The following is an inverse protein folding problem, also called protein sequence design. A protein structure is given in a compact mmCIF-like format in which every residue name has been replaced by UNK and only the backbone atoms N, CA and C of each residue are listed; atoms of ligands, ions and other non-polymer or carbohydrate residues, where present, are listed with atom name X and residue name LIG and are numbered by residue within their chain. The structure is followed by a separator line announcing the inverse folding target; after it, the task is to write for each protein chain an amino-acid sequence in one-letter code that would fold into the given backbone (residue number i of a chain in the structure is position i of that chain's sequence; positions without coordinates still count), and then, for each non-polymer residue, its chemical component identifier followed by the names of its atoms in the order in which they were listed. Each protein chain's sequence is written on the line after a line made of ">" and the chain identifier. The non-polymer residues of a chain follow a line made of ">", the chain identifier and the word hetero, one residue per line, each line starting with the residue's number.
data_IF_076169565105
#
_entry.id   IF_076169565105
#
_cell.length_a   1.000
_cell.length_b   1.000
_cell.length_c   1.000
_cell.angle_alpha   90.00
_cell.angle_beta   90.00
_cell.angle_gamma   90.00
#
_symmetry.space_group_name_H-M   'P 1'
#
loop_
_entity.id
_entity.type
_entity.pdbx_description
1 polymer ?
#
# COMPACT_ATOMS: atom_id res chain seq x y z
N UNK A 1 12.29 -16.58 19.52
CA UNK A 1 10.93 -15.90 18.57
C UNK A 1 11.81 -15.07 17.42
N UNK A 2 11.38 -15.22 16.25
CA UNK A 2 11.66 -14.45 15.18
C UNK A 2 10.41 -13.38 15.28
N UNK A 3 10.49 -12.53 15.29
CA UNK A 3 9.51 -11.53 15.33
C UNK A 3 9.13 -11.57 13.45
N UNK A 4 7.82 -12.37 13.85
CA UNK A 4 7.16 -11.98 12.07
C UNK A 4 6.72 -10.98 11.83
N UNK A 5 7.63 -10.57 10.81
CA UNK A 5 7.40 -9.32 9.94
C UNK A 5 5.64 -8.60 9.15
N UNK A 6 5.17 -8.17 10.17
CA UNK A 6 3.78 -8.16 9.62
C UNK A 6 2.75 -8.11 8.73
N UNK A 7 3.90 -6.95 7.97
CA UNK A 7 3.89 -6.32 6.33
C UNK A 7 4.28 -7.32 5.47
N UNK A 8 3.13 -8.33 5.79
CA UNK A 8 3.10 -9.84 4.89
C UNK A 8 2.19 -8.92 3.36
N UNK A 9 2.67 -10.09 2.22
CA UNK A 9 1.68 -9.59 0.89
C UNK A 9 0.61 -9.46 1.11
N UNK A 10 -0.53 -10.08 2.10
CA UNK A 10 -1.20 -9.90 2.01
C UNK A 10 -2.26 -8.36 2.79
N UNK A 11 -1.19 -7.94 3.46
CA UNK A 11 -1.38 -6.95 4.33
C UNK A 11 -1.25 -5.73 3.12
N UNK A 12 0.16 -5.84 2.31
CA UNK A 12 0.89 -4.87 1.67
C UNK A 12 -0.64 -4.68 0.50
N UNK A 13 -1.59 -5.64 0.31
CA UNK A 13 -2.20 -5.29 -0.45
C UNK A 13 -3.27 -4.71 -0.64
N UNK A 14 -4.33 -4.88 0.88
CA UNK A 14 -5.36 -4.65 1.72
C UNK A 14 -4.81 -3.23 1.78
N UNK A 15 -4.01 -2.58 1.88
CA UNK A 15 -3.31 -1.07 2.21
C UNK A 15 -3.43 -0.10 0.77
N UNK A 16 -3.77 -1.02 -0.34
CA UNK A 16 -3.99 -0.53 -1.61
C UNK A 16 -5.07 -0.63 -2.16
N UNK A 17 -6.03 -1.25 -1.28
CA UNK A 17 -7.45 -1.23 -1.72
C UNK A 17 -8.15 0.27 -1.94
N UNK A 18 -7.41 0.81 -0.74
CA UNK A 18 -7.85 2.21 -0.55
C UNK A 18 -6.92 3.07 -0.70
N UNK A 19 -7.50 4.70 -1.16
CA UNK A 19 -6.85 5.47 -1.57
C UNK A 19 -6.22 6.40 -0.04
N UNK A 20 -4.83 7.28 -0.45
CA UNK A 20 -4.10 7.82 1.11
C UNK A 20 -5.37 9.11 1.58
N UNK A 21 -6.23 9.51 0.66
CA UNK A 21 -7.20 10.44 1.26
C UNK A 21 -8.01 9.84 2.04
N UNK A 22 -8.64 8.86 1.71
CA UNK A 22 -9.49 7.32 2.73
C UNK A 22 -8.62 7.68 4.01
N UNK A 23 -7.22 7.14 3.71
CA UNK A 23 -7.04 7.13 5.19
C UNK A 23 -6.29 8.36 6.24
N UNK A 24 -6.06 9.18 5.37
CA UNK A 24 -6.01 10.42 6.23
C UNK A 24 -7.20 10.97 6.68
N UNK A 25 -8.57 11.16 5.88
CA UNK A 25 -9.81 11.34 6.76
C UNK A 25 -10.22 10.80 7.90
N UNK A 26 -10.22 9.03 7.40
CA UNK A 26 -10.10 8.15 8.51
C UNK A 26 -9.13 8.43 9.77
N UNK A 27 -7.96 8.37 10.01
CA UNK A 27 -6.99 9.45 11.04
C UNK A 27 -7.64 10.80 11.70
N UNK A 28 -7.98 11.56 10.80
CA UNK A 28 -8.03 12.85 11.02
C UNK A 28 -9.82 12.85 12.06
N UNK A 29 -10.33 11.92 11.43
CA UNK A 29 -12.01 11.55 12.27
C UNK A 29 -11.81 10.98 13.38
N UNK A 30 -10.56 10.23 13.52
CA UNK A 30 -10.53 9.16 15.10
C UNK A 30 -9.72 9.86 15.95
N UNK A 31 -8.75 10.48 15.67
CA UNK A 31 -8.02 10.79 16.75
C UNK A 31 -8.22 12.55 17.11
N UNK A 32 -9.56 12.86 16.49
CA UNK A 32 -10.48 14.59 17.65
C UNK A 32 -9.26 15.51 17.19
N UNK A 33 -8.50 16.14 16.27
CA UNK A 33 -7.61 16.68 15.89
C UNK A 33 -8.23 18.22 15.72
N UNK A 34 -7.20 18.80 16.64
CA UNK A 34 -8.12 20.34 16.47
C UNK A 34 -7.79 20.66 14.86
N UNK A 35 -8.50 22.16 14.48
CA UNK A 35 -7.87 23.26 13.29
C UNK A 35 -6.43 22.90 13.25
N UNK A 36 -6.01 23.35 13.98
CA UNK A 36 -4.44 23.93 14.02
C UNK A 36 -3.71 22.74 13.82
N UNK A 37 -3.89 21.71 14.25
CA UNK A 37 -3.44 20.55 14.02
C UNK A 37 -3.00 19.95 12.79
N UNK A 38 -4.80 19.62 12.32
CA UNK A 38 -4.90 19.16 10.76
C UNK A 38 -3.86 20.06 9.75
N UNK A 39 -3.61 21.85 10.33
CA UNK A 39 -3.08 22.42 9.41
C UNK A 39 -1.56 22.18 9.52
N UNK A 40 -0.91 21.70 10.65
CA UNK A 40 -0.06 21.37 11.08
C UNK A 40 0.26 20.05 9.65
N UNK A 41 -0.19 19.05 10.36
CA UNK A 41 -0.26 18.00 9.40
C UNK A 41 -0.24 17.68 7.81
N UNK A 42 -1.35 19.20 7.16
CA UNK A 42 -1.33 19.27 5.74
C UNK A 42 0.19 19.67 5.14
N UNK A 43 0.61 21.35 5.96
CA UNK A 43 2.04 21.88 5.77
C UNK A 43 2.66 20.85 5.93
N UNK A 44 3.04 20.04 7.09
CA UNK A 44 4.10 18.76 7.14
C UNK A 44 4.29 18.07 6.21
N UNK A 45 3.29 17.76 5.75
CA UNK A 45 2.90 16.77 4.45
C UNK A 45 3.35 16.86 3.46
N UNK A 46 3.05 18.39 3.02
CA UNK A 46 3.57 18.86 1.91
C UNK A 46 4.81 19.31 1.99
N UNK A 47 5.73 19.60 2.72
CA UNK A 47 7.28 20.04 3.01
C UNK A 47 7.96 18.88 2.76
N UNK A 48 7.31 17.67 3.76
CA UNK A 48 8.36 16.70 3.37
C UNK A 48 7.78 15.97 2.02
N UNK A 49 6.49 15.98 1.39
CA UNK A 49 6.76 15.32 0.19
C UNK A 49 7.55 15.94 -0.71
N UNK A 50 7.63 17.30 -0.99
CA UNK A 50 8.61 17.54 -1.81
C UNK A 50 10.36 16.93 -1.54
N UNK A 51 10.84 17.25 -0.35
CA UNK A 51 12.11 17.04 -0.29
C UNK A 51 11.90 15.27 -0.57
N UNK A 52 11.02 14.47 -0.51
CA UNK A 52 11.11 13.29 -0.51
C UNK A 52 11.40 12.45 -2.05
N UNK A 53 10.37 13.58 -3.33
CA UNK A 53 10.78 13.86 -4.43
C UNK A 53 12.10 13.94 -4.82
N UNK A 54 12.55 15.07 -4.15
CA UNK A 54 13.84 15.19 -4.61
C UNK A 54 14.83 13.95 -4.34
N UNK A 55 14.58 13.30 -2.83
CA UNK A 55 15.45 12.70 -2.84
C UNK A 55 15.56 10.71 -3.85
N UNK A 56 14.30 10.19 -4.13
CA UNK A 56 13.92 9.53 -4.97
C UNK A 56 14.70 9.77 -5.72
N UNK A 57 14.85 10.75 -6.50
CA UNK A 57 15.60 10.84 -7.79
C UNK A 57 17.32 10.72 -7.80
N UNK A 58 17.81 10.81 -6.40
CA UNK A 58 19.11 10.29 -6.47
C UNK A 58 19.48 8.57 -6.56
N UNK A 59 18.13 8.23 -4.91
CA UNK A 59 18.56 6.58 -5.02
C UNK A 59 17.05 6.27 -4.91
N UNK A 60 16.23 5.64 -5.88
CA UNK A 60 14.93 5.16 -6.11
C UNK A 60 15.15 4.16 -5.30
N UNK A 61 15.80 3.45 -4.94
CA UNK A 61 15.66 2.12 -4.55
C UNK A 61 15.86 1.90 -2.81
N UNK A 62 17.06 2.22 -2.71
CA UNK A 62 16.78 2.82 -1.33
C UNK A 62 15.86 3.44 -0.75
N UNK A 63 15.71 4.78 -1.47
CA UNK A 63 14.64 5.74 -1.22
C UNK A 63 12.80 4.67 -1.07
N UNK A 64 12.96 3.10 -2.06
CA UNK A 64 11.73 2.91 -1.72
C UNK A 64 11.83 2.06 -0.37
N UNK A 65 12.95 1.30 0.02
CA UNK A 65 13.32 0.27 1.54
C UNK A 65 12.70 1.38 2.80
N UNK A 66 13.13 2.57 2.32
CA UNK A 66 13.61 3.47 3.59
C UNK A 66 11.55 3.94 3.94
N UNK A 67 11.07 4.30 2.17
CA UNK A 67 9.59 4.72 2.79
C UNK A 67 9.06 3.46 2.92
N UNK A 68 9.17 2.07 2.67
CA UNK A 68 8.78 0.74 3.39
C UNK A 68 9.02 0.51 4.69
N UNK A 69 9.91 1.28 5.19
CA UNK A 69 10.62 1.20 6.40
C UNK A 69 10.00 1.83 7.66
N UNK A 70 9.78 3.19 7.22
CA UNK A 70 8.50 4.37 7.58
C UNK A 70 7.04 3.97 7.76
N UNK A 71 6.57 3.01 6.80
CA UNK A 71 5.40 2.66 6.86
C UNK A 71 5.25 1.36 7.42
N UNK A 72 6.12 0.35 7.43
CA UNK A 72 6.01 -0.62 8.49
C UNK A 72 6.15 -0.09 10.38
N UNK A 73 6.69 1.07 10.64
CA UNK A 73 6.95 1.81 11.88
C UNK A 73 5.64 2.35 12.53
N UNK A 74 5.34 3.48 11.18
CA UNK A 74 3.79 3.44 10.81
C UNK A 74 2.78 2.81 11.30
N UNK A 75 2.74 1.57 10.77
CA UNK A 75 1.70 0.64 10.94
C UNK A 75 1.94 -0.62 11.94
N UNK A 76 2.89 -0.53 12.46
CA UNK A 76 3.95 -2.04 13.86
C UNK A 76 3.36 -1.74 14.60
N UNK A 77 3.91 -0.48 15.10
CA UNK A 77 4.01 -0.07 16.84
C UNK A 77 3.02 0.24 17.61
N UNK A 78 1.93 0.70 16.58
CA UNK A 78 0.60 1.40 17.93
C UNK A 78 -0.60 0.87 16.34
N UNK A 79 -1.24 0.34 16.47
CA UNK A 79 -2.43 -0.11 16.31
C UNK A 79 -3.37 0.53 15.63
N UNK A 80 -2.55 1.46 14.37
CA UNK A 80 -3.33 1.91 12.84
C UNK A 80 -3.93 0.92 12.25
N UNK A 81 -3.26 0.02 11.74
CA UNK A 81 -4.08 -1.27 10.72
C UNK A 81 -4.72 -2.07 11.55
N UNK A 82 -4.30 -2.30 12.65
CA UNK A 82 -5.12 -4.08 13.41
C UNK A 82 -6.33 -3.31 13.89
N UNK A 83 -6.63 -2.16 14.37
CA UNK A 83 -7.91 -1.23 14.42
C UNK A 83 -8.63 -1.06 13.30
N UNK A 84 -8.13 -0.38 11.91
CA UNK A 84 -8.80 -0.21 11.01
C UNK A 84 -9.17 -1.42 10.28
N UNK A 85 -8.43 -2.86 9.69
CA UNK A 85 -8.62 -3.92 8.93
C UNK A 85 -9.21 -4.64 10.00
N UNK A 86 -9.68 -4.48 11.57
CA UNK A 86 -10.42 -5.72 12.28
C UNK A 86 -9.40 -6.48 12.58
N UNK A 87 -8.29 -7.46 12.19
CA UNK A 87 -7.63 -7.73 12.38
C UNK A 87 -6.94 -8.13 13.24
N UNK A 88 -7.79 -9.28 13.88
CA UNK A 88 -7.39 -9.94 15.54
C UNK A 88 -5.42 -10.59 15.18
N UNK A 89 -4.49 -9.84 15.46
CA UNK A 89 -3.22 -10.49 15.67
C UNK A 89 -2.86 -9.88 17.29
N UNK A 90 -2.77 -11.48 17.90
CA UNK A 90 -2.60 -11.43 19.45
C UNK A 90 -2.06 -10.31 20.22
N UNK A 91 -2.76 -9.91 21.47
CA UNK A 91 -2.22 -9.43 22.38
C UNK A 91 -2.11 -7.48 22.13
N UNK A 92 -2.28 -6.93 21.45
CA UNK A 92 -2.42 -5.65 21.42
C UNK A 92 -3.60 -4.93 21.65
N UNK A 93 -3.12 -3.74 22.82
CA UNK A 93 -4.23 -3.41 23.30
C UNK A 93 -4.64 -2.16 22.25
N UNK A 94 -6.46 -2.74 21.98
CA UNK A 94 -6.90 -1.63 20.93
C UNK A 94 -7.08 -0.29 21.18
N UNK A 95 -5.95 0.87 20.99
CA UNK A 95 -5.90 2.01 21.25
C UNK A 95 -5.61 2.56 20.22
N UNK A 96 -6.20 3.35 19.08
CA UNK A 96 -5.79 4.17 18.12
C UNK A 96 -5.39 5.66 18.84
N UNK A 97 -5.60 5.90 20.49
CA UNK A 97 -5.26 6.78 21.67
C UNK A 97 -3.89 7.48 21.39
N UNK A 98 -2.94 6.43 21.27
CA UNK A 98 -1.36 7.01 21.06
C UNK A 98 -0.54 6.97 20.06
N UNK A 99 -1.08 7.16 19.18
CA UNK A 99 -0.41 6.96 17.30
C UNK A 99 -1.05 8.46 16.74
N UNK A 100 -0.40 9.44 17.30
CA UNK A 100 -1.06 11.01 16.42
C UNK A 100 -0.37 10.61 15.40
N UNK A 101 -0.33 10.30 14.16
CA UNK A 101 0.14 10.44 13.03
C UNK A 101 0.82 11.53 12.39
N UNK A 102 2.10 11.95 12.71
CA UNK A 102 2.26 13.79 11.82
C UNK A 102 2.33 13.13 10.93
N UNK A 103 2.26 14.79 10.03
CA UNK A 103 2.30 14.85 8.50
C UNK A 103 3.72 14.20 7.78
N UNK A 104 4.77 13.65 7.98
CA UNK A 104 5.80 13.53 8.18
C UNK A 104 5.35 11.89 7.14
N UNK A 105 4.59 11.22 8.47
CA UNK A 105 4.13 9.80 8.55
C UNK A 105 3.40 9.38 7.36
N UNK A 106 2.61 10.77 7.23
CA UNK A 106 1.47 10.57 5.68
C UNK A 106 2.34 10.84 4.65
N UNK A 107 3.25 11.71 4.73
CA UNK A 107 4.42 11.97 3.15
C UNK A 107 4.73 10.12 2.70
N UNK A 108 5.32 9.35 3.79
CA UNK A 108 5.85 8.86 3.68
C UNK A 108 5.20 7.96 3.40
N UNK A 109 3.94 7.29 4.09
CA UNK A 109 2.90 6.41 3.64
C UNK A 109 2.21 6.97 2.02
N UNK A 110 1.73 8.09 1.34
CA UNK A 110 1.58 8.20 -0.15
C UNK A 110 2.58 7.91 -0.65
N UNK A 111 3.69 8.30 -0.34
CA UNK A 111 4.97 8.29 -1.64
C UNK A 111 4.86 6.95 -1.93
N UNK A 112 4.93 5.78 -0.75
CA UNK A 112 4.72 4.41 -0.59
C UNK A 112 3.72 3.83 -1.50
N UNK A 113 2.50 4.00 -1.37
CA UNK A 113 1.36 3.72 -1.95
C UNK A 113 1.41 3.88 -2.90
N UNK A 114 1.96 5.42 -3.76
CA UNK A 114 1.58 5.32 -5.51
C UNK A 114 2.80 4.31 -5.81
N UNK A 115 3.84 3.97 -5.17
CA UNK A 115 4.67 3.42 -6.14
C UNK A 115 4.35 1.93 -6.00
N UNK A 116 3.87 1.67 -5.06
CA UNK A 116 3.30 0.04 -4.53
C UNK A 116 1.58 -0.31 -5.88
N UNK A 117 1.28 0.47 -6.04
CA UNK A 117 -0.04 0.68 -6.55
C UNK A 117 0.06 0.28 -7.97
N UNK A 118 1.51 1.18 -8.45
CA UNK A 118 2.01 1.13 -10.03
C UNK A 118 2.75 -0.42 -9.85
N UNK A 119 3.56 -1.08 -9.24
CA UNK A 119 3.96 -1.95 -9.57
C UNK A 119 2.79 -3.39 -9.29
N UNK A 120 1.87 -3.30 -8.34
CA UNK A 120 0.91 -3.89 -8.08
C UNK A 120 -0.27 -3.92 -9.18
N UNK A 121 -0.73 -2.95 -9.86
CA UNK A 121 -1.28 -2.80 -11.53
C UNK A 121 -0.56 -3.27 -12.94
N UNK A 122 0.55 -3.14 -12.94
CA UNK A 122 1.65 -3.79 -13.42
C UNK A 122 1.48 -5.49 -13.23
N UNK A 123 1.74 -5.87 -12.04
CA UNK A 123 1.15 -7.19 -11.71
C UNK A 123 0.17 -7.91 -12.19
N UNK A 124 -1.07 -7.65 -12.10
CA UNK A 124 -2.22 -7.45 -12.28
C UNK A 124 -2.65 -7.37 -13.82
N UNK A 125 -2.16 -6.67 -14.49
CA UNK A 125 -2.26 -6.55 -15.83
C UNK A 125 -1.93 -7.78 -16.97
N UNK A 126 -0.41 -8.22 -16.29
CA UNK A 126 0.46 -8.87 -16.52
C UNK A 126 -0.12 -10.37 -16.58
N UNK A 127 -0.91 -11.10 -15.25
CA UNK A 127 -1.83 -11.52 -15.05
C UNK A 127 -2.93 -12.36 -15.77
N UNK A 128 -3.85 -10.81 -16.30
CA UNK A 128 -4.45 -11.19 -17.47
C UNK A 128 -4.35 -11.22 -18.94
N UNK A 129 -2.94 -10.54 -19.23
CA UNK A 129 -2.92 -11.02 -20.28
C UNK A 129 -1.95 -12.04 -20.43
N UNK A 130 -1.40 -12.99 -19.63
CA UNK A 130 -1.00 -14.41 -19.82
C UNK A 130 -2.05 -15.24 -19.46
N UNK A 131 -3.76 -14.70 -19.05
CA UNK A 131 -4.56 -15.65 -18.90
C UNK A 131 -5.29 -15.76 -20.13
N UNK A 132 -5.79 -14.40 -20.72
CA UNK A 132 -6.28 -14.42 -22.00
C UNK A 132 -5.09 -14.89 -22.92
N UNK A 133 -4.02 -15.42 -23.11
CA UNK A 133 -3.44 -15.78 -24.20
C UNK A 133 -3.24 -17.82 -23.48
N UNK A 134 -3.31 -17.68 -22.01
CA UNK A 134 -3.41 -19.21 -22.44
C UNK A 134 -4.88 -19.88 -23.21
N UNK A 135 -5.95 -18.99 -22.49
CA UNK A 135 -7.51 -19.49 -23.53
C UNK A 135 -7.18 -19.18 -25.02
N UNK A 136 -6.31 -18.22 -25.23
CA UNK A 136 -6.17 -18.09 -26.87
C UNK A 136 -5.56 -19.37 -27.74
N UNK A 137 -4.47 -19.93 -26.61
CA UNK A 137 -4.12 -21.07 -26.91
C UNK A 137 -5.01 -22.28 -26.97
N UNK A 138 -5.28 -22.46 -25.79
CA UNK A 138 -6.32 -23.59 -25.78
C UNK A 138 -7.41 -23.23 -26.99
N UNK A 139 -8.24 -22.39 -27.33
CA UNK A 139 -8.74 -21.90 -28.79
C UNK A 139 -8.21 -22.30 -29.88
N UNK A 140 -6.92 -22.33 -30.12
CA UNK A 140 -5.87 -22.65 -31.20
C UNK A 140 -5.90 -23.76 -31.40
N UNK A 141 -5.61 -24.45 -30.51
CA UNK A 141 -5.27 -25.99 -30.24
C UNK A 141 -6.72 -26.63 -30.83
N UNK A 142 -7.74 -26.43 -30.41
CA UNK A 142 -8.86 -26.86 -30.49
C UNK A 142 -9.38 -27.00 -31.79
N UNK A 143 -9.00 -25.70 -32.46
CA UNK A 143 -9.64 -25.20 -33.80
C UNK A 143 -8.43 -25.95 -34.61
N UNK A 144 -6.86 -26.22 -34.16
CA UNK A 144 -6.11 -27.06 -35.08
C UNK A 144 -6.23 -28.33 -35.00
N UNK A 145 -7.28 -29.44 -33.88
CA UNK A 145 -7.41 -30.42 -34.07
C UNK A 145 -8.35 -30.70 -35.06
N UNK A 146 -9.61 -29.78 -34.92
CA UNK A 146 -10.71 -29.82 -35.97
C UNK A 146 -10.42 -29.88 -37.27
N UNK A 147 -9.81 -28.79 -37.51
CA UNK A 147 -9.32 -28.73 -38.91
C UNK A 147 -8.85 -29.90 -39.70
N UNK A 148 -7.66 -30.63 -38.70
CA UNK A 148 -6.91 -31.73 -38.67
C UNK A 148 -8.12 -33.02 -38.70
N UNK A 149 -9.03 -33.22 -38.28
CA UNK A 149 -9.85 -34.49 -38.71
C UNK A 149 -11.00 -34.03 -39.65
N UNK A 150 -11.56 -33.03 -40.17
CA UNK A 150 -12.37 -33.02 -41.18
C UNK A 150 -11.47 -32.85 -42.58
N UNK A 151 -10.29 -32.02 -42.30
CA UNK A 151 -9.38 -32.45 -43.82
C UNK A 151 -8.77 -33.08 -43.75
#
# INVERSE_FOLDING_TARGET
>A
MQPELILTSDYKEALLLYDFEFFLEKDIEQNDYSESEVQLIYSTYQSVTNKLKSDRIKNPKQHHYYLEGQVRLMFEDKGFLAGFLGLKGGGYSRSTIDFKAMGDNWAYFDMWQKYERRKFRRKTAWDYITKIGAVLAILLTILTIWKSIIG
#
